data_IF_707590993336
#
_entry.id   IF_707590993336
#
_cell.length_a   1.000
_cell.length_b   1.000
_cell.length_c   1.000
_cell.angle_alpha   90.00
_cell.angle_beta   90.00
_cell.angle_gamma   90.00
#
_symmetry.space_group_name_H-M   'P 1'
#
loop_
_entity.id
_entity.type
_entity.pdbx_description
1 polymer ?
#
# COMPACT_ATOMS: atom_id res chain seq x y z
N UNK A 1 -2.17 0.29 -12.53
CA UNK A 1 -3.04 0.35 -11.50
C UNK A 1 -1.71 1.50 -10.31
N UNK A 2 -2.79 2.56 -10.10
CA UNK A 2 -1.37 4.09 -9.46
C UNK A 2 -2.47 3.85 -8.09
N UNK A 3 -1.91 3.31 -7.13
CA UNK A 3 -2.17 3.89 -5.33
C UNK A 3 -2.19 5.52 -5.40
N UNK A 4 -1.33 5.76 -5.79
CA UNK A 4 -1.10 7.34 -5.51
C UNK A 4 -2.36 8.29 -5.95
N UNK A 5 -3.10 8.59 -4.74
CA UNK A 5 -4.18 9.68 -4.51
C UNK A 5 -3.94 11.04 -5.71
N UNK A 6 -4.24 11.91 -6.21
CA UNK A 6 -3.87 13.18 -6.70
C UNK A 6 -3.71 14.29 -5.41
N UNK A 7 -2.26 14.06 -5.64
CA UNK A 7 -2.19 14.64 -4.45
C UNK A 7 -1.55 16.56 -4.91
N UNK A 8 -1.86 17.60 -4.42
CA UNK A 8 -1.34 19.11 -4.81
C UNK A 8 -0.36 18.82 -6.00
N UNK A 9 -0.44 19.58 -7.15
CA UNK A 9 0.37 19.99 -8.05
C UNK A 9 1.96 19.98 -7.64
N UNK A 10 2.78 18.77 -8.19
CA UNK A 10 4.01 18.82 -8.12
C UNK A 10 4.70 19.94 -8.52
N UNK A 11 5.91 20.97 -7.88
CA UNK A 11 6.50 21.60 -8.57
C UNK A 11 6.53 21.21 -10.03
N UNK A 12 6.85 22.40 -11.43
CA UNK A 12 7.42 21.91 -12.17
C UNK A 12 9.02 21.80 -12.26
N UNK A 13 9.60 21.17 -13.29
CA UNK A 13 10.66 20.65 -13.23
C UNK A 13 11.49 21.44 -14.20
N UNK A 14 12.49 21.99 -13.83
CA UNK A 14 13.05 23.24 -14.91
C UNK A 14 14.75 22.86 -15.10
N UNK A 15 15.27 21.69 -14.43
CA UNK A 15 16.43 21.37 -14.71
C UNK A 15 16.57 19.80 -13.94
N UNK A 16 18.15 19.39 -13.94
CA UNK A 16 18.50 18.07 -13.63
C UNK A 16 18.59 17.93 -12.24
N UNK A 17 19.14 19.33 -11.47
CA UNK A 17 19.12 19.85 -10.08
C UNK A 17 18.08 19.83 -9.16
N UNK A 18 16.97 19.55 -9.99
CA UNK A 18 15.65 19.81 -9.31
C UNK A 18 15.18 18.42 -9.19
N UNK A 19 15.73 17.57 -9.89
CA UNK A 19 15.45 15.94 -9.43
C UNK A 19 16.37 15.44 -8.60
N UNK A 20 17.33 15.97 -8.75
CA UNK A 20 18.97 15.62 -7.78
C UNK A 20 18.35 15.92 -6.14
N UNK A 21 17.81 17.21 -6.28
CA UNK A 21 17.77 18.32 -4.90
C UNK A 21 16.11 16.84 -4.39
N UNK A 22 15.28 16.34 -5.48
CA UNK A 22 14.14 16.06 -4.52
C UNK A 22 14.35 14.64 -3.97
N UNK A 23 15.56 13.73 -4.58
CA UNK A 23 16.21 12.64 -4.10
C UNK A 23 17.10 13.30 -2.92
N UNK A 24 17.75 14.00 -3.05
CA UNK A 24 18.98 14.39 -1.77
C UNK A 24 17.58 14.98 -0.11
N UNK A 25 16.44 15.74 -0.41
CA UNK A 25 15.65 15.67 0.25
C UNK A 25 15.03 14.28 1.08
N UNK A 26 15.29 13.42 0.91
CA UNK A 26 15.48 12.33 1.33
C UNK A 26 16.20 11.51 2.33
N UNK A 27 17.10 11.69 2.51
CA UNK A 27 18.07 12.05 3.65
C UNK A 27 17.62 12.48 4.99
N UNK A 28 17.84 10.85 5.73
CA UNK A 28 18.10 11.52 7.11
C UNK A 28 19.00 10.75 8.01
N UNK A 29 19.43 11.92 8.91
CA UNK A 29 20.07 11.45 9.89
C UNK A 29 20.00 9.99 11.03
N UNK A 30 21.13 9.52 11.33
CA UNK A 30 20.91 7.97 11.84
C UNK A 30 19.64 7.77 12.87
N UNK A 31 19.75 8.79 13.43
CA UNK A 31 18.75 8.69 14.82
C UNK A 31 16.79 8.70 13.81
N UNK A 32 16.66 8.78 12.60
CA UNK A 32 15.39 9.12 11.58
C UNK A 32 15.54 7.79 10.92
N UNK A 33 16.54 6.76 10.89
CA UNK A 33 16.41 5.76 10.18
C UNK A 33 14.79 4.88 10.75
N UNK A 34 14.52 4.26 9.67
CA UNK A 34 13.29 3.07 9.42
C UNK A 34 13.54 2.41 8.79
N UNK A 35 12.35 1.39 9.22
CA UNK A 35 12.55 -0.28 8.22
C UNK A 35 11.41 0.01 7.92
N UNK A 36 10.68 0.30 6.22
CA UNK A 36 10.01 -0.30 5.90
C UNK A 36 10.10 -1.73 5.26
N UNK A 37 8.66 -2.25 5.44
CA UNK A 37 8.69 -4.02 4.81
C UNK A 37 7.51 -4.19 3.73
N UNK A 38 7.77 -4.61 2.74
CA UNK A 38 6.76 -5.16 1.89
C UNK A 38 6.69 -6.08 1.60
N UNK A 39 5.46 -7.13 1.56
CA UNK A 39 5.39 -8.67 0.93
C UNK A 39 4.32 -8.81 -0.06
N UNK A 40 3.97 -9.54 -0.69
CA UNK A 40 2.89 -10.17 -1.68
C UNK A 40 2.24 -11.38 -1.06
N UNK A 41 1.12 -11.34 -1.54
CA UNK A 41 0.90 -12.87 -1.38
C UNK A 41 -0.12 -13.39 -2.37
N UNK A 42 -0.25 -14.56 -2.72
CA UNK A 42 -1.09 -14.96 -3.47
C UNK A 42 -2.52 -15.45 -3.06
N UNK A 43 -3.19 -14.90 -3.53
CA UNK A 43 -5.03 -15.01 -2.50
C UNK A 43 -5.27 -16.91 -3.53
N UNK A 44 -5.25 -17.76 -2.94
CA UNK A 44 -6.42 -18.64 -3.39
C UNK A 44 -7.70 -19.52 -3.03
N UNK A 45 -8.62 -20.22 -3.98
CA UNK A 45 -9.67 -20.79 -3.19
C UNK A 45 -8.90 -22.37 -2.07
N UNK A 46 -9.00 -22.52 -0.89
CA UNK A 46 -8.48 -23.76 0.04
C UNK A 46 -8.88 -24.89 -0.74
N UNK A 47 -9.94 -24.62 -1.48
CA UNK A 47 -11.20 -25.93 -1.62
C UNK A 47 -11.07 -26.51 -3.14
N UNK A 48 -10.31 -25.31 -3.80
CA UNK A 48 -9.96 -25.38 -5.43
C UNK A 48 -8.76 -25.28 -6.17
N UNK A 49 -7.74 -24.88 -5.15
CA UNK A 49 -6.73 -24.13 -5.59
C UNK A 49 -6.49 -23.21 -6.80
N UNK A 50 -7.51 -22.52 -6.89
CA UNK A 50 -7.57 -21.88 -7.63
C UNK A 50 -7.36 -20.13 -7.78
N UNK A 51 -6.98 -19.49 -8.32
CA UNK A 51 -6.80 -17.75 -8.07
C UNK A 51 -8.41 -17.36 -7.70
N UNK A 52 -8.16 -16.51 -6.88
CA UNK A 52 -9.22 -15.59 -6.12
C UNK A 52 -9.24 -14.34 -7.10
N UNK A 53 -10.73 -14.36 -7.86
CA UNK A 53 -11.07 -13.30 -9.10
C UNK A 53 -11.39 -12.00 -7.90
N UNK A 54 -11.22 -10.86 -8.89
CA UNK A 54 -11.59 -9.75 -8.64
C UNK A 54 -12.96 -9.79 -7.86
N UNK A 55 -13.90 -10.04 -8.43
CA UNK A 55 -15.16 -9.44 -8.58
C UNK A 55 -16.13 -11.03 -7.60
N UNK A 56 -16.98 -11.13 -7.10
CA UNK A 56 -18.08 -11.85 -6.87
C UNK A 56 -18.20 -12.22 -5.53
N UNK A 57 -18.97 -13.13 -4.78
CA UNK A 57 -19.15 -13.33 -3.22
C UNK A 57 -17.91 -13.74 -2.86
N UNK A 58 -16.78 -14.54 -3.05
CA UNK A 58 -15.57 -15.25 -2.99
C UNK A 58 -14.10 -14.53 -3.49
N UNK A 59 -13.98 -13.57 -3.15
CA UNK A 59 -12.99 -12.45 -4.07
C UNK A 59 -12.64 -11.39 -3.39
N UNK A 60 -11.57 -10.89 -4.06
CA UNK A 60 -10.45 -9.77 -3.60
C UNK A 60 -11.58 -8.59 -3.18
N UNK A 61 -12.62 -8.01 -3.83
CA UNK A 61 -13.62 -6.87 -3.82
C UNK A 61 -13.84 -7.45 -2.02
N UNK A 62 -14.28 -8.30 -2.01
CA UNK A 62 -15.30 -9.29 -0.99
C UNK A 62 -14.25 -8.72 0.07
N UNK A 63 -13.23 -9.78 0.29
CA UNK A 63 -11.58 -9.33 1.27
C UNK A 63 -11.78 -7.86 1.65
N UNK A 64 -11.22 -6.90 0.29
CA UNK A 64 -11.08 -5.48 0.96
C UNK A 64 -12.37 -4.83 1.94
N UNK A 65 -13.69 -5.69 1.03
CA UNK A 65 -14.68 -4.84 1.75
C UNK A 65 -15.32 -4.78 3.53
N UNK A 66 -14.68 -6.47 3.32
CA UNK A 66 -14.43 -6.95 4.95
C UNK A 66 -13.21 -6.51 5.88
N UNK A 67 -12.30 -5.95 5.31
CA UNK A 67 -10.81 -5.34 5.90
C UNK A 67 -11.85 -3.64 6.34
N UNK A 68 -12.53 -2.92 5.35
CA UNK A 68 -12.94 -1.67 5.81
C UNK A 68 -13.94 -2.11 6.84
N UNK A 69 -15.05 -2.86 6.59
CA UNK A 69 -16.18 -2.64 7.65
C UNK A 69 -15.53 -3.40 9.46
N UNK A 70 -14.74 -4.89 9.08
CA UNK A 70 -14.49 -4.81 10.61
C UNK A 70 -12.93 -3.92 11.01
N UNK A 71 -11.93 -3.38 10.20
CA UNK A 71 -10.93 -2.77 10.72
C UNK A 71 -11.09 -0.70 10.75
N UNK A 72 -11.98 -0.91 10.10
CA UNK A 72 -11.93 0.72 9.47
C UNK A 72 -10.63 1.13 8.62
N UNK A 73 -10.93 -0.02 7.62
CA UNK A 73 -9.23 1.13 6.38
C UNK A 73 -9.81 1.77 5.75
N UNK A 74 -9.66 2.71 5.05
CA UNK A 74 -10.00 3.64 4.44
C UNK A 74 -9.66 2.84 2.86
N UNK A 75 -10.47 3.41 1.53
CA UNK A 75 -10.60 2.81 0.59
C UNK A 75 -9.73 3.92 -0.19
N UNK A 76 -8.96 3.16 -1.72
CA UNK A 76 -8.37 4.02 -2.41
C UNK A 76 -8.95 3.45 -4.13
N UNK A 77 -9.81 4.41 -4.55
CA UNK A 77 -10.56 3.91 -5.45
C UNK A 77 -10.32 4.02 -7.00
N UNK A 78 -10.07 3.47 -7.98
CA UNK A 78 -9.47 3.38 -9.24
C UNK A 78 -10.82 3.19 -10.16
N UNK A 79 -11.14 3.57 -11.27
CA UNK A 79 -11.98 3.21 -12.09
C UNK A 79 -13.20 2.73 -11.67
N UNK A 80 -13.83 3.14 -10.36
CA UNK A 80 -15.01 2.58 -9.60
C UNK A 80 -14.45 0.96 -8.89
N UNK A 81 -12.85 0.73 -8.46
CA UNK A 81 -12.74 -0.56 -8.14
C UNK A 81 -11.82 -0.23 -6.98
N UNK A 82 -12.34 -0.87 -5.91
CA UNK A 82 -11.03 -0.95 -4.71
C UNK A 82 -10.07 -1.30 -4.99
N UNK A 83 -8.80 -0.56 -5.15
CA UNK A 83 -7.60 -0.67 -5.73
C UNK A 83 -6.74 -1.02 -4.43
N UNK A 84 -6.83 -0.37 -3.22
CA UNK A 84 -5.27 -0.07 -2.33
C UNK A 84 -6.55 0.04 -0.96
N UNK A 85 -6.51 -0.09 0.07
CA UNK A 85 -6.36 0.52 1.69
C UNK A 85 -5.44 1.06 1.95
N UNK A 86 -5.79 2.05 2.77
CA UNK A 86 -4.71 3.29 3.99
C UNK A 86 -5.56 3.37 5.17
N UNK A 87 -4.91 3.24 6.29
CA UNK A 87 -5.04 3.73 7.45
C UNK A 87 -5.39 5.08 7.69
N UNK A 88 -6.02 5.94 8.35
CA UNK A 88 -6.73 7.08 8.53
C UNK A 88 -5.34 7.53 9.10
N UNK A 89 -5.47 9.33 8.46
CA UNK A 89 -4.55 10.09 9.20
C UNK A 89 -3.45 9.36 9.55
N UNK A 90 -2.64 8.39 8.89
CA UNK A 90 -1.10 8.07 9.32
C UNK A 90 -0.46 7.90 8.15
N UNK A 91 0.46 8.70 8.22
CA UNK A 91 1.88 8.28 6.58
C UNK A 91 2.71 7.35 6.98
N UNK A 92 2.96 7.31 8.18
CA UNK A 92 3.85 5.98 8.31
C UNK A 92 3.66 5.07 8.95
N UNK A 93 2.19 4.09 9.16
CA UNK A 93 1.62 3.24 8.89
C UNK A 93 1.42 2.32 7.12
N UNK A 94 1.52 1.12 7.73
CA UNK A 94 0.53 0.08 6.53
C UNK A 94 0.02 0.39 5.37
N UNK A 95 0.06 -0.30 4.42
CA UNK A 95 -1.01 0.14 3.63
C UNK A 95 -1.58 -1.40 2.42
N UNK A 96 -2.76 -1.67 2.22
CA UNK A 96 -2.36 -2.84 1.47
C UNK A 96 -3.19 -2.53 -0.39
N UNK A 97 -2.48 -3.37 -1.07
CA UNK A 97 -2.60 -2.95 -2.38
C UNK A 97 -2.38 -3.66 -3.00
N UNK A 98 -3.33 -4.23 -4.16
CA UNK A 98 -3.36 -4.99 -5.44
C UNK A 98 -2.05 -4.92 -6.38
N UNK A 99 -1.59 -5.56 -6.75
CA UNK A 99 -0.66 -6.19 -7.60
C UNK A 99 -1.22 -6.55 -9.52
N UNK A 100 -0.63 -6.16 -10.19
CA UNK A 100 -1.11 -6.60 -11.68
C UNK A 100 -1.88 -8.36 -11.65
N UNK A 101 -1.58 -8.96 -11.17
CA UNK A 101 -1.83 -10.53 -10.67
C UNK A 101 -3.12 -10.63 -9.90
N UNK A 102 -3.92 -9.79 -9.36
CA UNK A 102 -3.94 -9.98 -7.50
C UNK A 102 -3.83 -10.57 -6.70
N UNK A 103 -2.27 -9.87 -6.86
CA UNK A 103 -1.37 -10.49 -5.60
C UNK A 103 -1.58 -9.52 -4.87
N UNK A 104 -1.91 -9.83 -3.27
CA UNK A 104 -2.61 -8.58 -1.77
C UNK A 104 -1.14 -8.45 -1.48
N UNK A 105 -0.87 -7.07 -1.52
CA UNK A 105 0.64 -6.83 -0.64
C UNK A 105 -0.27 -5.66 0.48
N UNK A 106 0.80 -6.32 1.52
CA UNK A 106 0.98 -5.40 2.98
C UNK A 106 2.12 -4.42 2.46
N UNK A 107 2.16 -3.30 2.76
CA UNK A 107 3.79 -2.36 2.97
C UNK A 107 3.75 -1.91 3.78
N UNK A 108 4.25 -2.35 5.23
CA UNK A 108 4.28 -1.97 6.15
C UNK A 108 4.39 -0.39 6.49
N UNK A 109 4.30 -0.12 7.76
CA UNK A 109 4.30 1.11 8.25
C UNK A 109 6.34 1.53 8.23
N UNK A 110 6.27 2.60 8.48
CA UNK A 110 8.27 2.82 8.85
C UNK A 110 8.71 2.42 10.20
N UNK A 111 9.09 1.51 10.55
CA UNK A 111 9.68 1.22 12.29
C UNK A 111 10.59 1.35 12.44
N UNK A 112 11.08 0.99 13.94
CA UNK A 112 12.67 1.54 14.54
C UNK A 112 12.70 0.10 14.34
N UNK A 113 12.25 -1.00 14.62
CA UNK A 113 12.95 -2.53 14.80
C UNK A 113 12.34 -3.62 14.20
N UNK A 114 13.51 -4.68 13.82
CA UNK A 114 12.75 -5.43 13.39
C UNK A 114 11.01 -6.78 14.08
N UNK A 115 11.30 -5.98 15.48
CA UNK A 115 10.26 -6.53 16.13
C UNK A 115 9.06 -6.28 16.23
N UNK A 116 8.86 -4.39 15.45
CA UNK A 116 8.35 -3.83 15.42
C UNK A 116 7.79 -4.44 13.82
N UNK A 117 8.72 -4.47 13.01
CA UNK A 117 8.10 -5.39 11.90
C UNK A 117 7.40 -6.53 12.14
N UNK A 118 8.14 -7.63 12.78
CA UNK A 118 7.08 -8.91 12.75
C UNK A 118 5.64 -8.46 13.40
N UNK A 119 5.30 -7.34 14.54
CA UNK A 119 4.33 -7.23 15.12
C UNK A 119 3.03 -6.56 14.77
N UNK A 120 3.61 -6.23 13.51
CA UNK A 120 2.42 -5.16 12.47
C UNK A 120 1.96 -6.50 11.49
#
# INVERSE_FOLDING_TARGET
MSTRQPGAPSRLVHSKDDLVAWIAAGEKPKAAWRIGTEHEKFVFHTDTLTPVPYEGERSISALLNALITRFGWQPIVEGGKIIALKKQDCDLCGNITLEPGGQFELSGGAVESLHDTAAG
#
